data_IF_383805551001
#
_entry.id   IF_383805551001
#
_cell.length_a   1.000
_cell.length_b   1.000
_cell.length_c   1.000
_cell.angle_alpha   90.00
_cell.angle_beta   90.00
_cell.angle_gamma   90.00
#
_symmetry.space_group_name_H-M   'P 1'
#
loop_
_entity.id
_entity.type
_entity.pdbx_description
1 polymer ?
#
# COMPACT_ATOMS: atom_id res chain seq x y z
N UNK A 1 -7.10 -1.89 -17.42
CA UNK A 1 -6.21 -1.58 -16.34
C UNK A 1 -5.82 -2.69 -15.88
N UNK A 2 -4.57 -2.95 -15.10
CA UNK A 2 -4.19 -4.21 -14.30
C UNK A 2 -5.11 -4.41 -13.32
N UNK A 3 -5.67 -5.10 -12.72
CA UNK A 3 -6.05 -5.52 -11.49
C UNK A 3 -4.75 -5.59 -10.49
N UNK A 4 -4.78 -4.96 -9.14
CA UNK A 4 -3.33 -5.36 -8.45
C UNK A 4 -3.50 -6.71 -8.05
N UNK A 5 -2.29 -7.49 -7.78
CA UNK A 5 -2.05 -8.76 -7.61
C UNK A 5 -2.70 -8.93 -6.18
N UNK A 6 -3.66 -10.02 -5.97
CA UNK A 6 -4.41 -10.55 -4.59
C UNK A 6 -3.10 -10.83 -3.97
N UNK A 7 -2.46 -10.76 -2.73
CA UNK A 7 -1.61 -10.65 -1.68
C UNK A 7 -1.98 -10.87 -0.55
N UNK A 8 -3.51 -11.41 -0.51
CA UNK A 8 -4.26 -11.86 0.95
C UNK A 8 -3.81 -13.36 1.42
N UNK A 9 -2.62 -13.97 0.79
CA UNK A 9 -2.41 -15.05 1.27
C UNK A 9 -1.32 -15.02 1.79
N UNK A 10 -0.45 -13.87 1.04
CA UNK A 10 0.99 -13.09 1.13
C UNK A 10 1.69 -12.25 1.54
N UNK A 11 2.71 -12.25 2.61
CA UNK A 11 3.08 -11.02 3.44
C UNK A 11 2.47 -10.87 4.90
N UNK A 12 2.21 -11.85 5.11
CA UNK A 12 1.07 -11.78 6.61
C UNK A 12 1.91 -12.18 7.61
N UNK A 13 2.35 -11.51 8.71
CA UNK A 13 2.23 -12.05 10.02
C UNK A 13 1.73 -13.32 10.54
N UNK A 14 2.64 -14.12 10.30
CA UNK A 14 2.12 -15.47 11.18
C UNK A 14 1.72 -15.31 13.03
N UNK A 15 0.25 -16.05 13.19
CA UNK A 15 0.01 -15.81 13.99
C UNK A 15 -0.12 -17.38 14.75
N UNK A 16 -0.47 -17.54 16.30
CA UNK A 16 -0.65 -18.30 16.82
C UNK A 16 -2.14 -18.88 16.42
N UNK A 17 -2.48 -20.43 16.56
CA UNK A 17 -3.34 -20.75 16.27
C UNK A 17 -4.53 -19.97 16.89
N UNK A 18 -4.61 -19.99 17.98
CA UNK A 18 -5.19 -19.30 19.11
C UNK A 18 -5.70 -17.51 18.59
N UNK A 19 -4.26 -17.17 18.61
CA UNK A 19 -4.61 -15.12 18.34
C UNK A 19 -4.88 -15.51 16.48
N UNK A 20 -4.68 -16.10 15.76
CA UNK A 20 -5.89 -16.18 14.38
C UNK A 20 -7.57 -16.44 14.42
N UNK A 21 -7.58 -17.29 15.49
CA UNK A 21 -9.06 -17.45 15.96
C UNK A 21 -9.15 -15.88 15.94
N UNK A 22 -8.97 -15.77 17.15
CA UNK A 22 -9.48 -13.81 17.70
C UNK A 22 -9.03 -12.85 16.05
N UNK A 23 -8.03 -12.95 15.87
CA UNK A 23 -8.57 -11.82 14.58
C UNK A 23 -8.96 -12.16 13.62
N UNK A 24 -9.57 -13.53 13.41
CA UNK A 24 -10.41 -13.60 12.22
C UNK A 24 -12.05 -13.17 12.90
N UNK A 25 -11.96 -13.29 13.83
CA UNK A 25 -13.44 -12.93 14.62
C UNK A 25 -13.14 -11.57 14.69
N UNK A 26 -12.22 -10.96 15.27
CA UNK A 26 -12.62 -9.12 15.08
C UNK A 26 -12.53 -8.69 13.29
N UNK A 27 -11.87 -9.07 12.35
CA UNK A 27 -11.81 -9.00 11.08
C UNK A 27 -12.68 -9.00 10.57
N UNK A 28 -13.57 -9.85 10.53
CA UNK A 28 -15.66 -10.15 10.47
C UNK A 28 -16.24 -9.18 10.85
N UNK A 29 -16.12 -9.02 12.10
CA UNK A 29 -16.78 -7.91 13.15
C UNK A 29 -16.62 -6.49 12.74
N UNK A 30 -15.31 -6.31 12.23
CA UNK A 30 -14.88 -5.23 11.92
C UNK A 30 -14.98 -4.63 10.57
N UNK A 31 -15.77 -5.88 9.72
CA UNK A 31 -15.98 -5.53 7.88
C UNK A 31 -14.35 -5.43 7.36
N UNK A 32 -13.55 -5.83 8.10
CA UNK A 32 -12.41 -5.29 7.71
C UNK A 32 -11.35 -6.86 6.99
N UNK A 33 -12.22 -7.69 6.16
CA UNK A 33 -11.49 -8.76 6.01
C UNK A 33 -11.37 -8.56 4.61
N UNK A 34 -11.40 -7.27 3.70
CA UNK A 34 -10.82 -7.26 2.46
C UNK A 34 -9.34 -6.32 2.48
N UNK A 35 -8.77 -6.19 3.92
CA UNK A 35 -7.38 -5.21 3.94
C UNK A 35 -6.72 -5.96 4.27
N UNK A 36 -6.86 -7.65 4.13
CA UNK A 36 -6.02 -8.56 3.53
C UNK A 36 -5.05 -8.52 2.69
N UNK A 37 -6.06 -7.87 1.29
CA UNK A 37 -5.39 -7.89 0.24
C UNK A 37 -4.22 -7.07 0.22
N UNK A 38 -3.89 -5.93 0.24
CA UNK A 38 -3.05 -4.60 0.31
C UNK A 38 -2.31 -4.82 1.92
N UNK A 39 -2.63 -5.05 2.69
CA UNK A 39 -2.31 -5.26 4.00
C UNK A 39 -1.93 -6.41 5.05
N UNK A 40 -0.43 -6.25 5.37
CA UNK A 40 -0.55 -7.49 6.54
C UNK A 40 -1.18 -7.07 7.84
N UNK A 41 -3.04 -7.28 7.61
CA UNK A 41 -3.94 -6.94 8.80
C UNK A 41 -3.66 -7.66 9.74
N UNK A 42 -2.87 -8.61 9.59
CA UNK A 42 -2.50 -9.86 11.18
C UNK A 42 -1.41 -9.18 12.25
N UNK A 43 -0.36 -8.21 11.24
CA UNK A 43 0.63 -7.93 11.81
C UNK A 43 0.26 -6.19 12.89
N UNK A 44 -0.47 -5.56 11.56
CA UNK A 44 -1.38 -4.51 12.48
C UNK A 44 -2.21 -4.74 13.45
N UNK A 45 -3.30 -6.16 13.95
CA UNK A 45 -3.59 -6.22 14.50
C UNK A 45 -3.12 -6.32 15.87
N UNK A 46 -2.19 -7.66 15.70
CA UNK A 46 -0.97 -8.14 16.38
C UNK A 46 -0.50 -6.80 17.13
N UNK A 47 -0.03 -6.00 16.76
CA UNK A 47 0.80 -5.00 17.61
C UNK A 47 -0.39 -3.83 17.33
N UNK A 48 -1.15 -3.81 17.80
CA UNK A 48 -2.42 -2.73 18.20
C UNK A 48 -2.48 -1.45 17.51
N UNK A 49 -2.14 -1.56 16.20
CA UNK A 49 -1.63 -0.20 15.42
C UNK A 49 -2.76 0.05 14.94
N UNK A 50 -2.84 1.78 15.13
CA UNK A 50 -3.83 2.88 15.12
C UNK A 50 -3.98 3.21 13.82
N UNK A 51 -5.00 3.33 13.24
CA UNK A 51 -5.70 4.06 12.35
C UNK A 51 -5.25 5.63 12.42
N UNK A 52 -4.92 6.03 11.31
CA UNK A 52 -4.94 7.52 10.96
C UNK A 52 -6.47 8.10 10.92
N UNK A 53 -6.93 9.70 10.76
CA UNK A 53 -7.86 10.03 10.84
C UNK A 53 -8.66 10.00 9.44
N UNK A 54 -8.27 9.07 8.14
CA UNK A 54 -8.78 9.14 7.33
C UNK A 54 -8.78 7.28 7.10
N UNK A 55 -8.50 6.82 8.01
CA UNK A 55 -8.89 5.67 8.08
C UNK A 55 -7.61 4.01 7.29
N UNK A 56 -6.56 5.03 7.29
CA UNK A 56 -4.87 4.20 6.80
C UNK A 56 -4.64 3.88 8.16
N UNK A 57 -4.36 2.40 7.79
CA UNK A 57 -3.09 2.07 8.95
C UNK A 57 -1.70 2.30 8.15
N UNK A 58 -0.93 2.29 9.08
CA UNK A 58 0.70 2.80 8.90
C UNK A 58 1.16 1.69 7.66
N UNK A 59 1.98 2.72 7.19
CA UNK A 59 3.22 2.45 6.22
C UNK A 59 3.56 1.07 6.29
N UNK A 60 3.86 0.35 7.88
CA UNK A 60 4.65 -0.50 8.16
C UNK A 60 3.91 -1.58 7.89
N UNK A 61 2.71 -2.06 7.51
CA UNK A 61 1.90 -2.95 7.20
C UNK A 61 1.46 -3.05 5.51
N UNK A 62 1.69 -2.07 4.98
CA UNK A 62 1.41 -1.92 3.66
C UNK A 62 2.47 -3.08 3.07
N UNK A 63 1.13 -4.43 1.73
CA UNK A 63 1.89 -5.24 1.17
C UNK A 63 2.50 -4.37 -0.08
N UNK A 64 3.35 -5.18 -0.80
CA UNK A 64 3.87 -4.78 -2.42
C UNK A 64 2.86 -3.94 -3.40
N UNK A 65 1.63 -4.91 -3.16
CA UNK A 65 0.66 -4.40 -3.99
C UNK A 65 -0.43 -3.33 -3.81
N UNK A 66 -0.01 -2.73 -2.51
CA UNK A 66 -0.63 -0.99 -2.39
C UNK A 66 -0.07 0.14 -3.13
N UNK A 67 -1.10 0.64 -3.40
CA UNK A 67 -0.87 1.71 -4.27
C UNK A 67 0.31 2.72 -3.69
N UNK A 68 0.59 3.08 -2.40
CA UNK A 68 1.56 3.66 -1.62
C UNK A 68 2.09 2.66 -1.17
N UNK A 69 2.40 1.90 -1.34
CA UNK A 69 3.38 0.64 -0.86
C UNK A 69 4.62 1.56 -0.98
N UNK A 70 5.52 1.68 0.54
CA UNK A 70 6.67 2.68 0.79
C UNK A 70 7.83 1.98 1.09
N UNK A 71 9.20 2.78 1.34
CA UNK A 71 10.24 2.23 1.82
C UNK A 71 9.96 2.33 3.33
N UNK A 72 8.70 2.61 4.29
CA UNK A 72 8.81 2.41 5.54
C UNK A 72 8.06 1.05 6.12
N UNK A 73 7.42 0.38 4.87
CA UNK A 73 7.05 -0.98 4.95
C UNK A 73 8.05 -2.10 5.36
N UNK A 74 7.82 -2.45 5.67
CA UNK A 74 8.46 -3.79 6.38
C UNK A 74 8.53 -4.81 5.70
N UNK A 75 8.57 -4.76 4.83
CA UNK A 75 8.36 -5.92 3.05
C UNK A 75 8.94 -5.00 1.94
N UNK A 76 9.39 -4.06 2.19
CA UNK A 76 10.20 -3.24 1.28
C UNK A 76 11.71 -3.28 1.49
N UNK A 77 12.71 -4.15 0.22
CA UNK A 77 13.42 -4.80 0.11
C UNK A 77 14.37 -4.25 -0.76
N UNK A 78 15.32 -4.80 -1.19
CA UNK A 78 16.25 -4.49 -2.54
C UNK A 78 15.52 -4.53 -3.70
N UNK A 79 15.09 -5.69 -3.55
CA UNK A 79 14.03 -6.36 -4.93
C UNK A 79 12.67 -5.83 -5.06
N UNK A 80 12.34 -5.68 -3.90
CA UNK A 80 11.37 -5.21 -3.73
C UNK A 80 11.13 -3.40 -3.20
N UNK A 81 11.46 -2.90 -3.90
CA UNK A 81 11.52 -1.25 -3.66
C UNK A 81 10.05 -0.68 -3.19
N UNK A 82 10.20 0.35 -1.80
CA UNK A 82 8.96 0.98 -1.70
C UNK A 82 9.49 2.40 -2.51
N UNK A 83 8.15 2.86 -2.92
CA UNK A 83 8.13 4.50 -2.91
C UNK A 83 8.34 4.93 -1.94
N UNK A 84 8.50 6.34 -1.94
CA UNK A 84 8.81 7.66 -0.77
C UNK A 84 8.16 8.57 -0.77
N UNK A 85 7.63 9.58 0.46
CA UNK A 85 6.84 10.08 0.72
C UNK A 85 7.57 11.56 0.80
N UNK A 86 7.68 12.40 0.21
CA UNK A 86 8.35 13.99 0.36
C UNK A 86 7.62 14.82 0.24
N UNK A 87 8.06 16.03 1.33
CA UNK A 87 7.41 17.34 1.72
C UNK A 87 7.77 18.03 0.74
N UNK A 88 6.68 18.91 -0.01
CA UNK A 88 6.94 19.95 -1.17
C UNK A 88 7.35 20.88 -0.54
N UNK A 89 7.72 22.49 -1.08
CA UNK A 89 8.37 23.28 -1.28
C UNK A 89 6.91 23.89 -0.89
N UNK A 90 5.60 23.65 -1.30
CA UNK A 90 4.25 24.21 -0.84
C UNK A 90 3.86 24.10 0.79
N UNK A 91 4.46 22.62 1.16
CA UNK A 91 3.51 21.91 2.47
C UNK A 91 3.16 21.03 1.85
N UNK A 92 3.12 20.54 0.79
CA UNK A 92 1.63 19.53 0.86
C UNK A 92 3.23 18.27 0.48
N UNK A 93 2.22 16.97 0.85
CA UNK A 93 3.22 15.48 0.58
C UNK A 93 2.79 15.25 -0.31
N UNK A 94 3.70 14.74 -0.77
CA UNK A 94 3.86 14.10 -2.56
C UNK A 94 4.53 12.48 -2.35
N UNK A 95 4.01 11.60 -3.09
CA UNK A 95 4.17 10.26 -2.88
C UNK A 95 5.15 9.80 -4.45
N UNK A 96 6.47 9.57 -4.15
CA UNK A 96 7.14 9.34 -5.44
C UNK A 96 7.08 7.74 -5.65
N UNK A 97 6.51 6.90 -6.56
CA UNK A 97 6.26 5.57 -6.65
C UNK A 97 7.67 5.07 -7.10
N UNK A 98 7.57 3.67 -6.54
CA UNK A 98 8.82 3.24 -7.05
C UNK A 98 8.76 2.08 -8.54
N UNK A 99 9.34 1.13 -8.94
CA UNK A 99 8.93 0.42 -9.92
C UNK A 99 7.96 -0.75 -9.46
N UNK A 100 8.14 -1.05 -8.56
CA UNK A 100 6.98 -1.53 -7.45
C UNK A 100 5.55 -1.18 -7.78
N UNK A 101 5.28 0.01 -7.22
CA UNK A 101 4.29 0.38 -7.28
C UNK A 101 3.62 0.34 -9.06
N UNK A 102 4.71 0.98 -9.80
CA UNK A 102 4.31 1.25 -11.19
C UNK A 102 3.88 0.09 -12.07
N UNK A 103 4.83 -1.27 -11.40
CA UNK A 103 4.53 -2.53 -11.97
C UNK A 103 3.39 -3.37 -11.42
N UNK A 104 2.51 -2.94 -10.22
CA UNK A 104 1.54 -3.14 -9.92
C UNK A 104 0.09 -2.37 -10.29
N UNK A 105 0.31 -1.22 -10.06
CA UNK A 105 -0.78 0.02 -10.62
C UNK A 105 -1.15 0.42 -11.71
N UNK A 106 0.23 0.57 -12.35
CA UNK A 106 0.65 1.60 -13.87
C UNK A 106 0.63 3.12 -13.57
N UNK A 107 0.90 3.84 -14.37
CA UNK A 107 0.79 5.48 -14.23
C UNK A 107 -0.97 5.49 -14.08
N UNK A 108 -1.89 5.07 -14.63
CA UNK A 108 -3.52 5.61 -14.55
C UNK A 108 -3.46 5.00 -13.49
N UNK A 109 -3.73 4.02 -12.87
CA UNK A 109 -3.70 3.00 -11.73
C UNK A 109 -3.46 3.82 -10.33
N UNK A 110 -2.62 4.57 -10.17
CA UNK A 110 -1.94 5.30 -9.42
C UNK A 110 -2.48 6.65 -9.80
N UNK A 111 -2.44 7.51 -10.93
CA UNK A 111 -3.44 8.36 -10.91
C UNK A 111 -4.68 8.63 -10.46
N UNK A 112 -5.15 8.09 -11.13
CA UNK A 112 -6.80 7.32 -10.12
C UNK A 112 -7.00 7.12 -8.88
N UNK A 113 -5.71 6.39 -8.18
CA UNK A 113 -6.40 6.34 -7.03
C UNK A 113 -5.64 7.47 -5.77
N UNK A 114 -4.51 8.37 -6.62
CA UNK A 114 -4.38 9.80 -6.30
C UNK A 114 -5.88 10.71 -5.87
N UNK A 115 -6.24 10.64 -7.34
CA UNK A 115 -7.84 11.45 -7.17
C UNK A 115 -8.67 11.30 -6.30
N UNK A 116 -8.90 9.93 -6.25
CA UNK A 116 -9.82 9.20 -5.15
C UNK A 116 -9.90 9.30 -3.91
N UNK A 117 -8.66 8.57 -3.59
CA UNK A 117 -8.59 8.21 -2.18
C UNK A 117 -7.67 8.66 -1.44
N UNK A 118 -6.39 9.52 -1.98
CA UNK A 118 -5.62 10.90 -1.46
C UNK A 118 -5.37 11.96 -2.08
N UNK A 119 -6.71 12.52 -2.36
CA UNK A 119 -6.88 13.93 -2.83
C UNK A 119 -5.45 14.92 -1.99
N UNK A 120 -5.58 14.94 -0.80
CA UNK A 120 -4.49 15.94 -0.49
C UNK A 120 -3.24 15.82 -0.51
N UNK A 121 -2.81 15.01 -1.33
CA UNK A 121 -1.41 14.18 -1.54
C UNK A 121 -1.34 14.33 -3.15
N UNK A 122 -0.17 14.94 -3.99
CA UNK A 122 0.65 14.63 -5.12
C UNK A 122 1.18 13.70 -5.26
N UNK A 123 0.63 13.04 -6.54
CA UNK A 123 1.36 12.13 -7.09
C UNK A 123 2.71 12.28 -7.83
N UNK A 124 4.14 12.15 -7.67
CA UNK A 124 4.84 12.27 -8.33
C UNK A 124 5.89 11.72 -8.86
N UNK A 125 5.53 11.45 -10.08
CA UNK A 125 5.81 10.05 -11.25
C UNK A 125 7.06 10.57 -11.84
N UNK A 126 8.05 9.58 -11.47
CA UNK A 126 8.97 9.70 -12.10
C UNK A 126 9.42 10.43 -13.91
N UNK A 127 10.31 11.27 -14.12
CA UNK A 127 10.30 11.27 -15.58
C UNK A 127 9.95 10.41 -16.72
N UNK A 128 10.99 9.48 -16.21
CA UNK A 128 10.49 8.33 -17.16
C UNK A 128 9.35 7.44 -17.29
N UNK A 129 8.37 7.49 -16.00
CA UNK A 129 7.29 7.10 -16.33
C UNK A 129 5.82 8.48 -17.10
N UNK A 130 6.54 9.37 -16.98
CA UNK A 130 5.54 10.65 -17.66
C UNK A 130 5.93 10.26 -18.84
N UNK A 131 6.69 10.01 -19.28
CA UNK A 131 7.33 10.06 -21.19
C UNK A 131 7.04 8.87 -21.36
N UNK A 132 6.88 7.59 -21.05
CA UNK A 132 6.46 5.97 -21.55
C UNK A 132 5.89 5.36 -20.19
N UNK A 133 4.55 6.10 -20.42
CA UNK A 133 3.50 5.55 -19.01
C UNK A 133 3.38 3.98 -19.66
N UNK A 134 3.70 3.42 -20.58
CA UNK A 134 2.87 2.18 -21.25
C UNK A 134 4.09 1.38 -21.34
N UNK A 135 5.68 1.68 -20.65
CA UNK A 135 6.62 0.58 -20.60
C UNK A 135 6.30 0.42 -19.14
N UNK A 136 5.34 0.97 -18.34
CA UNK A 136 4.82 0.02 -16.82
C UNK A 136 3.81 -0.86 -16.95
N UNK A 137 3.12 -0.68 -18.49
CA UNK A 137 1.86 -1.61 -18.95
C UNK A 137 1.41 -2.71 -19.38
N UNK A 138 2.69 -3.99 -19.02
CA UNK A 138 2.84 -5.18 -19.96
C UNK A 138 2.07 -6.04 -18.68
#
# INVERSE_FOLDING_TARGET
MREPQDLSGDYNTQLSPEDEAKFQAWAKASGRERDTFDYDLRGAWKDNAQEAANGHLPDTYKKPNHPTFSQESKYSTHELQGGRWVEKKSGKWAFVPSSTNLKNMGVDGLSRYFQEREPDAELDLPAAAQLYPNSYSK
#
